data_IF_412917328953
#
_entry.id   IF_412917328953
#
_cell.length_a   1.000
_cell.length_b   1.000
_cell.length_c   1.000
_cell.angle_alpha   90.00
_cell.angle_beta   90.00
_cell.angle_gamma   90.00
#
_symmetry.space_group_name_H-M   'P 1'
#
loop_
_entity.id
_entity.type
_entity.pdbx_description
1 polymer ?
#
# COMPACT_ATOMS: atom_id res chain seq x y z
N UNK A 1 71.06 32.83 1.73
CA UNK A 1 71.02 33.18 3.41
C UNK A 1 70.48 34.53 2.92
N UNK A 2 69.42 35.19 4.23
CA UNK A 2 68.81 36.22 4.56
C UNK A 2 67.95 36.62 3.41
N UNK A 3 66.88 36.37 4.13
CA UNK A 3 65.66 37.78 5.19
C UNK A 3 65.06 38.61 4.09
N UNK A 4 64.36 39.02 3.73
CA UNK A 4 62.68 38.68 4.44
C UNK A 4 61.23 39.46 4.19
N UNK A 5 60.42 38.80 4.32
CA UNK A 5 59.16 39.70 4.20
C UNK A 5 58.63 40.96 3.52
N UNK A 6 57.70 40.56 2.57
CA UNK A 6 56.55 42.16 2.10
C UNK A 6 55.43 41.40 2.78
N UNK A 7 54.83 42.66 3.54
CA UNK A 7 53.30 42.78 3.20
C UNK A 7 53.22 44.40 4.02
N UNK A 8 52.04 44.90 3.28
CA UNK A 8 50.94 44.95 3.39
C UNK A 8 50.28 45.00 2.63
N UNK A 9 48.89 45.18 3.24
CA UNK A 9 47.66 45.22 3.06
C UNK A 9 47.11 46.84 1.78
N UNK A 10 46.28 46.50 1.09
CA UNK A 10 44.86 47.73 0.51
C UNK A 10 44.24 46.77 -0.31
N UNK A 11 43.03 46.92 0.44
CA UNK A 11 41.79 46.62 0.20
C UNK A 11 41.22 47.14 -0.46
N UNK A 12 40.78 46.88 -1.56
CA UNK A 12 39.38 47.34 -2.76
C UNK A 12 38.34 46.52 -2.90
N UNK A 13 37.24 46.53 -2.05
CA UNK A 13 36.06 46.01 -2.74
C UNK A 13 35.21 46.91 -3.50
N UNK A 14 34.94 46.40 -4.95
CA UNK A 14 33.81 47.06 -5.29
C UNK A 14 33.23 45.67 -6.16
N UNK A 15 31.88 45.58 -5.82
CA UNK A 15 30.99 44.64 -6.02
C UNK A 15 30.34 45.37 -7.81
N UNK A 16 30.27 43.95 -8.36
CA UNK A 16 29.66 44.47 -9.74
C UNK A 16 29.08 43.12 -10.83
N UNK A 17 27.93 42.87 -9.80
CA UNK A 17 26.63 41.74 -10.69
C UNK A 17 27.29 41.03 -11.62
N UNK A 18 28.21 39.79 -11.64
CA UNK A 18 28.05 39.18 -12.64
C UNK A 18 26.81 38.03 -12.77
N UNK A 19 25.74 37.87 -13.60
CA UNK A 19 24.76 37.54 -13.62
C UNK A 19 24.99 35.98 -13.76
N UNK A 20 24.32 35.28 -12.03
CA UNK A 20 24.99 33.71 -12.53
C UNK A 20 23.47 32.87 -13.28
N UNK A 21 23.59 32.98 -14.26
CA UNK A 21 23.06 31.98 -15.53
C UNK A 21 23.13 30.52 -14.88
N UNK A 22 23.51 30.03 -13.78
CA UNK A 22 23.43 28.71 -13.00
C UNK A 22 23.28 28.88 -11.73
N UNK A 23 22.61 27.80 -11.18
CA UNK A 23 21.73 27.50 -9.87
C UNK A 23 20.60 28.60 -9.82
N UNK A 24 19.50 27.91 -10.36
CA UNK A 24 18.01 27.87 -9.61
C UNK A 24 17.26 26.27 -10.27
N UNK A 25 18.17 25.83 -10.23
CA UNK A 25 16.90 23.90 -10.15
C UNK A 25 16.58 24.27 -8.62
N UNK A 26 15.63 25.00 -8.55
CA UNK A 26 14.35 25.00 -7.45
C UNK A 26 14.45 23.42 -7.21
N UNK A 27 15.24 22.93 -5.78
CA UNK A 27 15.03 22.18 -5.18
C UNK A 27 13.52 22.04 -4.91
N UNK A 28 12.78 21.40 -5.53
CA UNK A 28 11.22 20.56 -5.09
C UNK A 28 11.39 19.20 -4.30
N UNK A 29 12.39 19.84 -2.92
CA UNK A 29 12.44 18.87 -2.21
C UNK A 29 11.07 18.82 -0.82
N UNK A 30 10.09 19.13 -1.95
CA UNK A 30 8.68 18.22 -0.88
C UNK A 30 9.33 16.79 -1.02
N UNK A 31 9.66 16.35 0.22
CA UNK A 31 9.73 14.69 0.17
C UNK A 31 8.29 14.38 0.03
N UNK A 32 7.56 13.79 -1.04
CA UNK A 32 6.23 13.58 -1.45
C UNK A 32 6.57 12.08 -0.42
N UNK A 33 5.31 12.21 0.44
CA UNK A 33 4.57 11.63 1.62
C UNK A 33 4.38 10.39 0.80
N UNK A 34 5.29 9.12 1.35
CA UNK A 34 4.86 8.08 -0.04
C UNK A 34 3.15 7.48 0.69
N UNK A 35 2.91 7.42 -1.00
CA UNK A 35 1.78 7.46 -1.39
C UNK A 35 1.38 5.65 -0.21
N UNK A 36 0.13 5.80 0.21
CA UNK A 36 -0.45 4.85 0.95
C UNK A 36 -0.57 3.67 0.61
N UNK A 37 -0.60 2.52 1.00
CA UNK A 37 -0.12 1.60 0.15
C UNK A 37 -0.96 0.59 1.46
N UNK A 38 -2.17 -0.13 0.94
CA UNK A 38 -2.97 -0.72 1.48
C UNK A 38 -2.00 -1.80 2.18
N UNK A 39 -1.48 -2.87 1.20
CA UNK A 39 -0.57 -4.11 1.00
C UNK A 39 0.43 -4.51 2.06
N UNK A 40 0.68 -3.14 2.49
CA UNK A 40 2.53 -2.88 3.05
C UNK A 40 2.27 -1.53 4.08
N UNK A 41 1.51 -1.89 5.38
CA UNK A 41 1.45 -0.79 6.53
C UNK A 41 2.59 -0.61 6.96
N UNK A 42 2.94 0.34 6.96
CA UNK A 42 4.34 0.61 8.20
C UNK A 42 4.62 0.42 9.45
N UNK A 43 3.67 -0.31 9.65
CA UNK A 43 3.69 -1.07 11.02
C UNK A 43 4.34 -2.73 11.42
N UNK A 44 4.39 -2.70 12.72
CA UNK A 44 4.81 -4.25 13.21
C UNK A 44 3.62 -4.91 13.12
N UNK A 45 3.56 -6.08 12.10
CA UNK A 45 2.50 -7.21 12.16
C UNK A 45 2.96 -8.09 13.32
N UNK A 46 1.26 -8.82 13.64
CA UNK A 46 1.06 -9.57 14.67
C UNK A 46 -0.18 -10.67 13.65
N UNK A 47 0.46 -11.72 13.73
CA UNK A 47 -0.44 -12.61 13.85
C UNK A 47 -1.23 -13.15 14.31
N UNK A 48 -2.72 -13.46 14.66
CA UNK A 48 -3.16 -13.82 15.40
C UNK A 48 -4.47 -15.31 14.65
N UNK A 49 -4.35 -16.68 15.04
CA UNK A 49 -5.13 -17.67 14.67
C UNK A 49 -6.52 -17.28 15.18
N UNK A 50 -7.38 -17.74 14.18
CA UNK A 50 -8.68 -17.63 14.35
C UNK A 50 -9.53 -19.03 14.07
N UNK A 51 -10.13 -19.41 14.81
CA UNK A 51 -10.60 -21.08 14.60
C UNK A 51 -12.45 -20.45 15.02
N UNK A 52 -12.85 -20.55 13.89
CA UNK A 52 -14.57 -20.43 14.57
C UNK A 52 -15.05 -21.53 13.27
N UNK A 53 -16.55 -21.39 13.69
CA UNK A 53 -17.51 -22.39 12.74
C UNK A 53 -18.89 -21.01 12.37
N UNK A 54 -18.95 -19.91 13.32
CA UNK A 54 -19.93 -19.05 13.00
C UNK A 54 -19.24 -17.59 12.68
N UNK A 55 -20.05 -16.84 11.64
CA UNK A 55 -19.99 -15.41 11.18
C UNK A 55 -21.01 -14.64 11.84
N UNK A 56 -20.81 -13.69 11.63
CA UNK A 56 -21.92 -12.35 11.67
C UNK A 56 -21.96 -11.27 10.78
N UNK A 57 -22.72 -10.88 10.05
CA UNK A 57 -22.36 -9.77 9.26
C UNK A 57 -22.08 -9.93 7.95
N UNK A 58 -21.76 -11.61 7.77
CA UNK A 58 -21.08 -11.94 6.51
C UNK A 58 -21.66 -11.75 5.11
N UNK A 59 -21.66 -11.10 3.87
CA UNK A 59 -22.42 -11.22 2.72
C UNK A 59 -21.99 -12.60 1.86
N UNK A 60 -23.08 -13.64 1.36
CA UNK A 60 -22.64 -14.81 0.66
C UNK A 60 -23.20 -14.67 -0.36
N UNK A 61 -23.20 -15.08 -1.75
CA UNK A 61 -23.42 -16.00 -2.41
C UNK A 61 -23.44 -17.84 -2.64
N UNK A 62 -24.58 -18.08 -3.71
CA UNK A 62 -24.76 -19.66 -3.70
C UNK A 62 -23.95 -19.85 -5.24
N UNK A 63 -22.86 -20.95 -5.26
CA UNK A 63 -22.69 -21.17 -6.78
C UNK A 63 -23.72 -22.05 -7.95
N UNK A 64 -23.75 -21.32 -9.15
CA UNK A 64 -25.09 -21.77 -10.00
C UNK A 64 -25.17 -23.54 -9.95
N UNK A 65 -24.89 -23.85 -9.91
CA UNK A 65 -25.29 -25.57 -9.45
C UNK A 65 -25.76 -25.87 -8.21
N UNK A 66 -25.43 -24.72 -6.99
CA UNK A 66 -25.69 -25.20 -5.77
C UNK A 66 -25.17 -25.80 -5.03
N UNK A 67 -23.47 -26.12 -5.45
CA UNK A 67 -22.81 -27.01 -4.61
C UNK A 67 -21.91 -26.06 -3.96
N UNK A 68 -21.72 -25.22 -4.18
CA UNK A 68 -20.63 -24.42 -3.02
C UNK A 68 -21.46 -23.06 -2.79
N UNK A 69 -20.74 -22.16 -1.99
CA UNK A 69 -21.10 -20.86 -1.35
C UNK A 69 -19.82 -19.88 -1.04
N UNK A 70 -19.63 -19.04 -1.50
CA UNK A 70 -18.79 -17.53 -1.75
C UNK A 70 -19.27 -17.03 -0.44
N UNK A 71 -18.15 -16.65 1.00
CA UNK A 71 -18.68 -15.50 2.06
C UNK A 71 -17.59 -14.82 2.08
N UNK A 72 -17.64 -13.63 3.02
CA UNK A 72 -16.56 -12.63 2.91
C UNK A 72 -16.64 -12.77 4.61
N UNK A 73 -15.23 -12.77 5.44
CA UNK A 73 -14.84 -12.87 6.97
C UNK A 73 -13.71 -12.46 6.88
N UNK A 74 -13.25 -11.51 7.88
CA UNK A 74 -12.49 -10.58 8.62
C UNK A 74 -11.92 -9.97 6.99
N UNK A 75 -12.47 -9.58 6.21
CA UNK A 75 -11.87 -8.59 4.92
C UNK A 75 -11.32 -10.03 4.33
N UNK A 76 -11.56 -10.72 3.93
CA UNK A 76 -11.07 -11.95 3.26
C UNK A 76 -12.32 -13.15 2.49
N UNK A 77 -11.87 -13.52 0.95
CA UNK A 77 -13.26 -14.35 0.49
C UNK A 77 -12.59 -15.77 0.85
N UNK A 78 -14.05 -16.51 1.15
CA UNK A 78 -14.11 -17.81 1.53
C UNK A 78 -15.02 -18.98 0.78
N UNK A 79 -14.73 -19.98 0.36
CA UNK A 79 -15.25 -21.04 -0.26
C UNK A 79 -15.63 -22.18 0.67
N UNK A 80 -17.25 -22.77 0.67
CA UNK A 80 -17.34 -24.19 1.34
C UNK A 80 -18.18 -24.52 0.59
N UNK A 81 -18.10 -25.88 0.81
CA UNK A 81 -19.36 -26.85 0.08
C UNK A 81 -20.36 -26.55 0.86
N UNK A 82 -21.84 -26.30 0.11
CA UNK A 82 -23.35 -26.12 0.71
C UNK A 82 -23.87 -27.51 1.78
N UNK A 83 -23.17 -28.71 2.52
CA UNK A 83 -22.96 -29.68 2.98
C UNK A 83 -22.16 -28.77 4.12
N UNK A 84 -21.40 -28.06 4.43
CA UNK A 84 -20.71 -27.70 5.20
C UNK A 84 -19.21 -28.39 5.03
N UNK A 85 -18.61 -28.24 6.34
CA UNK A 85 -16.47 -28.41 6.16
C UNK A 85 -16.11 -27.63 6.20
N UNK A 86 -14.51 -27.48 6.05
CA UNK A 86 -13.61 -26.36 6.40
C UNK A 86 -13.91 -25.44 4.93
N UNK A 87 -13.56 -24.44 5.47
CA UNK A 87 -13.96 -23.21 4.78
C UNK A 87 -12.68 -23.07 3.62
N UNK A 88 -12.26 -22.77 2.60
CA UNK A 88 -11.26 -22.13 1.63
C UNK A 88 -10.99 -20.64 1.60
N UNK A 89 -10.20 -20.41 2.32
CA UNK A 89 -9.48 -19.03 1.66
C UNK A 89 -9.01 -18.96 0.31
N UNK A 90 -9.86 -17.98 -0.52
CA UNK A 90 -9.83 -17.40 -1.69
C UNK A 90 -8.85 -16.06 -1.69
N UNK A 91 -9.28 -15.39 -0.81
CA UNK A 91 -7.87 -13.88 -0.58
C UNK A 91 -7.00 -14.26 0.62
N UNK A 92 -6.35 -13.80 0.96
CA UNK A 92 -5.33 -14.08 2.15
C UNK A 92 -4.14 -12.20 1.97
N UNK A 93 -5.28 -11.46 2.07
CA UNK A 93 -4.44 -10.00 1.89
C UNK A 93 -4.88 -9.17 3.15
N UNK A 94 -3.73 -8.15 3.24
CA UNK A 94 -4.38 -6.98 4.05
C UNK A 94 -5.94 -5.99 3.35
N UNK A 95 -6.14 -6.33 1.80
CA UNK A 95 -7.75 -5.42 1.86
C UNK A 95 -8.49 -5.94 2.26
N UNK A 96 -9.58 -5.25 2.46
CA UNK A 96 -10.65 -5.56 2.58
C UNK A 96 -11.61 -6.09 1.46
N UNK A 97 -12.21 -7.64 0.96
CA UNK A 97 -12.47 -8.02 -0.18
C UNK A 97 -13.90 -8.66 0.49
N UNK A 98 -15.22 -7.85 -0.13
CA UNK A 98 -15.95 -8.22 0.60
C UNK A 98 -17.06 -7.76 -0.23
N UNK A 99 -19.00 -8.63 0.19
CA UNK A 99 -19.95 -8.75 -0.70
C UNK A 99 -19.53 -9.62 -2.59
N UNK A 100 -19.06 -10.50 -1.81
CA UNK A 100 -18.71 -11.82 -3.02
C UNK A 100 -19.83 -11.88 -4.01
N UNK A 101 -20.03 -11.87 -5.52
CA UNK A 101 -20.92 -12.32 -6.18
C UNK A 101 -20.14 -13.79 -7.61
N UNK A 102 -21.34 -14.43 -7.70
CA UNK A 102 -20.15 -15.91 -8.34
C UNK A 102 -20.83 -15.62 -10.09
N UNK A 103 -20.13 -15.04 -10.94
CA UNK A 103 -20.84 -15.63 -11.81
C UNK A 103 -21.56 -16.53 -11.98
N UNK A 104 -22.61 -16.36 -13.63
CA UNK A 104 -23.53 -17.23 -14.12
C UNK A 104 -23.19 -18.49 -14.40
N UNK A 105 -21.89 -18.78 -15.05
CA UNK A 105 -21.03 -19.87 -15.54
C UNK A 105 -20.31 -20.23 -14.05
N UNK A 106 -20.31 -20.00 -13.20
CA UNK A 106 -19.82 -20.17 -11.57
C UNK A 106 -18.31 -20.05 -11.63
N UNK A 107 -17.29 -19.97 -13.03
CA UNK A 107 -16.11 -19.48 -13.68
C UNK A 107 -15.19 -18.57 -12.73
N UNK A 108 -16.01 -17.59 -12.16
CA UNK A 108 -15.61 -16.21 -11.68
C UNK A 108 -16.02 -15.70 -10.44
N UNK A 109 -15.43 -15.13 -9.23
CA UNK A 109 -15.90 -14.34 -8.62
C UNK A 109 -15.81 -12.85 -8.46
N UNK A 110 -17.04 -12.10 -8.85
CA UNK A 110 -16.33 -10.57 -8.63
C UNK A 110 -16.62 -9.86 -6.78
N UNK A 111 -16.07 -8.98 -6.70
CA UNK A 111 -16.11 -8.63 -5.19
C UNK A 111 -15.56 -6.80 -5.24
N UNK A 112 -16.06 -6.24 -3.86
CA UNK A 112 -15.53 -5.22 -3.62
C UNK A 112 -14.07 -5.22 -2.79
N UNK A 113 -13.07 -4.60 -3.53
CA UNK A 113 -11.85 -4.31 -2.52
C UNK A 113 -12.15 -2.46 -2.10
N UNK A 114 -10.99 -2.59 -1.17
CA UNK A 114 -10.63 -1.26 -0.77
C UNK A 114 -8.87 -0.91 -1.24
N UNK A 115 -8.21 -1.86 -1.93
CA UNK A 115 -6.91 -1.47 -2.74
C UNK A 115 -7.09 -0.96 -4.14
#
# INVERSE_FOLDING_TARGET
>A
MTTGKLTPIALALIMGLGSPALMAEQADGKDKEPKWDVLNPPLEMTSVSISTNQTTWSSLDISPDGKQFVFDMLGDLYISDIKGGSAKALTNDLAFNVHPAISPDGQRIAFISDR
#
